data_IF_928323416041
#
_entry.id   IF_928323416041
#
_cell.length_a   1.000
_cell.length_b   1.000
_cell.length_c   1.000
_cell.angle_alpha   90.00
_cell.angle_beta   90.00
_cell.angle_gamma   90.00
#
_symmetry.space_group_name_H-M   'P 1'
#
loop_
_entity.id
_entity.type
_entity.pdbx_description
1 polymer ?
#
# COMPACT_ATOMS: atom_id res chain seq x y z
N UNK A 1 -43.22 -22.75 -0.84
CA UNK A 1 -42.36 -23.61 -0.64
C UNK A 1 -40.97 -22.46 -0.86
N UNK A 2 -40.43 -21.80 0.14
CA UNK A 2 -39.58 -21.00 0.55
C UNK A 2 -38.08 -21.78 0.31
N UNK A 3 -36.94 -21.63 -0.51
CA UNK A 3 -36.03 -21.44 -0.46
C UNK A 3 -35.06 -21.24 0.78
N UNK A 4 -34.58 -21.94 1.29
CA UNK A 4 -33.60 -21.68 2.83
C UNK A 4 -32.56 -21.20 2.81
N UNK A 5 -33.05 -20.05 2.91
CA UNK A 5 -31.40 -18.70 2.96
C UNK A 5 -30.55 -19.76 4.27
N UNK A 6 -29.58 -19.96 3.48
CA UNK A 6 -28.27 -20.60 4.48
C UNK A 6 -27.41 -19.56 4.61
N UNK A 7 -27.82 -19.23 6.14
CA UNK A 7 -26.87 -18.24 6.87
C UNK A 7 -25.18 -18.14 6.38
N UNK A 8 -24.42 -16.88 5.75
CA UNK A 8 -23.27 -17.48 5.23
C UNK A 8 -22.32 -16.56 6.36
N UNK A 9 -23.18 -16.74 7.35
CA UNK A 9 -22.06 -16.02 8.83
C UNK A 9 -21.51 -17.34 9.46
N UNK A 10 -21.36 -18.75 9.33
CA UNK A 10 -20.32 -19.48 9.63
C UNK A 10 -19.08 -19.15 9.10
N UNK A 11 -18.59 -18.17 8.14
CA UNK A 11 -17.38 -17.96 8.15
C UNK A 11 -16.81 -16.75 8.54
N UNK A 12 -17.48 -15.89 9.70
CA UNK A 12 -17.28 -15.00 10.45
C UNK A 12 -16.85 -15.35 12.12
N UNK A 13 -17.37 -16.44 12.45
CA UNK A 13 -17.23 -17.03 13.60
C UNK A 13 -15.80 -18.09 13.74
N UNK A 14 -15.36 -18.44 12.72
CA UNK A 14 -14.23 -19.41 12.87
C UNK A 14 -12.92 -18.76 12.59
N UNK A 15 -12.70 -17.38 12.47
CA UNK A 15 -11.57 -16.93 12.11
C UNK A 15 -10.89 -16.12 13.50
N UNK A 16 -12.23 -15.49 14.23
CA UNK A 16 -11.68 -14.40 15.40
C UNK A 16 -11.24 -14.95 16.44
N UNK A 17 -11.09 -16.39 17.00
CA UNK A 17 -10.99 -16.42 18.19
C UNK A 17 -9.47 -18.20 17.97
N UNK A 18 -8.74 -17.98 17.06
CA UNK A 18 -8.15 -19.30 17.20
C UNK A 18 -6.47 -18.85 17.22
N UNK A 19 -5.83 -18.60 18.01
CA UNK A 19 -4.41 -18.96 18.33
C UNK A 19 -3.59 -19.08 16.82
N UNK A 20 -4.17 -19.76 15.83
CA UNK A 20 -3.43 -19.87 14.51
C UNK A 20 -3.32 -18.87 13.92
N UNK A 21 -3.89 -17.24 14.23
CA UNK A 21 -3.42 -15.54 13.39
C UNK A 21 -2.51 -15.39 13.60
N UNK A 22 -1.92 -15.27 14.87
CA UNK A 22 -0.67 -15.07 15.36
C UNK A 22 0.22 -16.14 14.63
N UNK A 23 0.31 -17.85 14.79
CA UNK A 23 0.69 -18.82 13.84
C UNK A 23 0.78 -18.45 12.33
N UNK A 24 0.01 -17.95 11.57
CA UNK A 24 -0.13 -18.13 10.60
C UNK A 24 0.92 -16.84 9.72
N UNK A 25 0.94 -15.72 10.74
CA UNK A 25 1.87 -14.39 10.88
C UNK A 25 3.41 -14.58 11.00
N UNK A 26 3.52 -15.60 11.93
CA UNK A 26 4.69 -15.86 12.36
C UNK A 26 5.46 -17.05 11.51
N UNK A 27 4.28 -18.06 10.94
CA UNK A 27 4.68 -18.93 9.70
C UNK A 27 5.20 -18.11 8.36
N UNK A 28 4.13 -17.03 8.11
CA UNK A 28 4.64 -15.99 7.03
C UNK A 28 5.87 -15.50 6.82
N UNK A 29 6.13 -14.99 8.29
CA UNK A 29 7.79 -14.06 8.15
C UNK A 29 8.44 -15.00 8.44
N UNK A 30 8.59 -16.29 9.36
CA UNK A 30 9.63 -17.46 8.98
C UNK A 30 9.80 -17.98 7.53
N UNK A 31 8.93 -18.00 6.47
CA UNK A 31 8.65 -18.47 5.25
C UNK A 31 9.55 -16.98 4.39
N UNK A 32 9.32 -16.10 4.50
CA UNK A 32 9.61 -14.76 4.00
C UNK A 32 11.67 -14.69 4.58
N UNK A 33 11.50 -15.01 5.83
CA UNK A 33 12.75 -15.01 6.23
C UNK A 33 13.97 -16.17 5.37
N UNK A 34 13.08 -17.16 5.44
CA UNK A 34 13.67 -18.69 4.85
C UNK A 34 14.09 -17.74 3.49
N UNK A 35 13.08 -17.52 2.82
CA UNK A 35 13.00 -17.21 1.54
C UNK A 35 14.53 -15.96 1.10
N UNK A 36 14.65 -15.68 1.52
CA UNK A 36 15.88 -14.52 2.07
C UNK A 36 17.08 -14.90 2.08
N UNK A 37 16.86 -15.40 3.08
CA UNK A 37 18.45 -16.91 4.03
C UNK A 37 19.04 -17.50 2.67
N UNK A 38 17.66 -18.51 1.92
CA UNK A 38 18.03 -19.42 0.58
C UNK A 38 18.51 -18.27 -0.29
N UNK A 39 17.78 -17.63 -0.48
CA UNK A 39 18.74 -16.40 -2.01
C UNK A 39 19.87 -15.85 -1.59
N UNK A 40 20.17 -15.48 -0.49
CA UNK A 40 21.55 -14.93 -0.03
C UNK A 40 22.59 -16.21 0.05
N UNK A 41 21.82 -17.79 0.47
CA UNK A 41 22.55 -18.58 0.45
C UNK A 41 23.11 -19.43 -0.98
N UNK A 42 22.56 -19.04 -2.28
CA UNK A 42 22.58 -19.49 -3.84
C UNK A 42 23.45 -18.45 -4.03
N UNK A 43 22.93 -17.12 -3.57
CA UNK A 43 24.16 -16.10 -4.42
C UNK A 43 25.39 -16.37 -3.85
N UNK A 44 25.78 -16.45 -2.57
CA UNK A 44 27.12 -16.97 -2.16
C UNK A 44 27.59 -17.98 -2.96
N UNK A 45 27.07 -19.42 -3.13
CA UNK A 45 27.35 -20.19 -3.59
C UNK A 45 27.37 -20.16 -5.58
N UNK A 46 27.48 -18.87 -6.03
CA UNK A 46 27.79 -18.70 -7.36
C UNK A 46 26.95 -19.95 -8.10
N UNK A 47 25.62 -19.73 -7.79
CA UNK A 47 24.54 -20.20 -8.47
C UNK A 47 23.93 -19.14 -9.24
N UNK A 48 23.18 -19.17 -10.19
CA UNK A 48 22.26 -18.05 -10.99
C UNK A 48 20.79 -17.74 -9.76
N UNK A 49 21.23 -17.50 -9.09
CA UNK A 49 20.14 -16.44 -8.19
C UNK A 49 18.54 -16.26 -9.18
N UNK A 50 17.66 -16.92 -8.50
CA UNK A 50 16.29 -16.54 -9.76
C UNK A 50 15.85 -15.12 -9.21
N UNK A 51 16.49 -14.13 -8.46
CA UNK A 51 16.87 -12.75 -7.81
C UNK A 51 18.34 -12.33 -7.88
N UNK A 52 18.62 -11.47 -8.81
CA UNK A 52 20.03 -10.68 -8.70
C UNK A 52 19.92 -9.66 -7.02
N UNK A 53 20.10 -9.94 -6.21
CA UNK A 53 20.10 -9.38 -5.14
C UNK A 53 21.29 -7.91 -5.20
N UNK A 54 22.05 -8.01 -6.35
CA UNK A 54 22.86 -6.54 -6.74
C UNK A 54 22.07 -5.92 -7.16
N UNK A 55 20.84 -5.82 -7.57
CA UNK A 55 20.17 -4.82 -7.93
C UNK A 55 19.36 -3.77 -6.79
N UNK A 56 19.07 -4.83 -5.55
CA UNK A 56 18.88 -3.92 -4.64
C UNK A 56 20.01 -3.18 -3.65
N UNK A 57 21.42 -3.40 -4.13
CA UNK A 57 22.13 -2.28 -3.99
C UNK A 57 21.82 -1.18 -4.42
N UNK A 58 21.52 -0.66 -5.50
CA UNK A 58 20.52 0.56 -5.88
C UNK A 58 19.84 1.12 -4.86
N UNK A 59 20.04 2.07 -4.11
CA UNK A 59 19.42 2.98 -3.15
C UNK A 59 18.08 3.37 -3.91
N UNK A 60 18.15 3.89 -4.99
CA UNK A 60 16.81 4.46 -5.43
C UNK A 60 15.81 3.03 -5.81
N UNK A 61 16.18 1.67 -6.09
CA UNK A 61 15.30 0.58 -5.89
C UNK A 61 14.50 0.27 -4.68
N UNK A 62 15.99 -0.04 -4.09
CA UNK A 62 15.77 -0.24 -2.42
C UNK A 62 14.73 0.60 -1.62
N UNK A 63 14.85 1.96 -1.92
CA UNK A 63 14.11 3.12 -1.35
C UNK A 63 12.15 3.05 -1.75
N UNK A 64 12.65 3.27 -3.59
CA UNK A 64 11.39 2.90 -4.27
C UNK A 64 10.42 1.39 -3.87
N UNK A 65 10.58 0.35 -3.16
CA UNK A 65 10.28 -1.08 -3.04
C UNK A 65 9.76 -0.77 -1.69
N UNK A 66 10.62 -0.57 -0.55
CA UNK A 66 10.42 -0.23 0.73
C UNK A 66 8.80 1.28 0.97
N UNK A 67 8.69 2.13 0.05
CA UNK A 67 7.70 2.73 -0.04
C UNK A 67 6.59 2.21 -0.92
N UNK A 68 7.24 1.56 -1.70
CA UNK A 68 5.64 0.47 -2.43
C UNK A 68 5.17 -0.19 -1.39
N UNK A 69 5.87 -1.06 -0.57
CA UNK A 69 5.52 -2.04 0.11
C UNK A 69 4.57 -1.26 0.84
N UNK A 70 4.92 -0.16 1.79
CA UNK A 70 4.57 0.56 2.58
C UNK A 70 2.58 0.93 2.01
N UNK A 71 2.60 1.27 1.31
CA UNK A 71 1.86 2.13 0.60
C UNK A 71 0.78 0.98 0.62
N UNK A 72 1.11 -0.24 -0.11
CA UNK A 72 0.28 -1.23 -0.40
C UNK A 72 0.02 -2.24 0.68
N UNK A 73 0.52 -1.45 2.01
CA UNK A 73 0.10 -2.05 3.47
C UNK A 73 -1.21 -1.14 3.38
N UNK A 74 -0.92 -0.05 3.53
CA UNK A 74 -1.89 0.89 3.87
C UNK A 74 -3.15 1.11 3.00
N UNK A 75 -3.01 1.03 1.32
CA UNK A 75 -4.05 0.36 0.59
C UNK A 75 -4.89 -0.76 0.62
N UNK A 76 -4.49 -1.76 1.21
CA UNK A 76 -5.26 -2.51 1.30
C UNK A 76 -5.74 -2.73 2.67
N UNK A 77 -5.21 -2.14 3.84
CA UNK A 77 -5.59 -1.92 4.91
C UNK A 77 -7.16 -1.50 4.61
N UNK A 78 -6.55 -0.28 4.39
CA UNK A 78 -7.78 1.06 3.51
C UNK A 78 -8.74 0.52 3.12
N UNK A 79 -9.23 -0.87 1.84
CA UNK A 79 -9.90 -1.12 1.33
C UNK A 79 -11.04 -1.75 2.06
N UNK A 80 -10.43 -2.29 3.03
CA UNK A 80 -11.30 -3.61 4.02
C UNK A 80 -11.79 -2.79 4.97
N UNK A 81 -11.15 -1.52 5.51
CA UNK A 81 -11.59 -0.85 6.29
C UNK A 81 -13.03 -0.11 5.97
N UNK A 82 -12.56 0.77 4.81
CA UNK A 82 -14.15 1.82 5.15
C UNK A 82 -15.63 1.19 4.70
N UNK A 83 -15.61 -0.24 3.85
CA UNK A 83 -16.51 -1.21 3.93
C UNK A 83 -16.85 -1.67 5.16
N UNK A 84 -16.29 -1.72 6.12
CA UNK A 84 -16.50 -2.44 7.12
C UNK A 84 -17.15 -0.97 8.45
N UNK A 85 -16.59 -0.29 8.28
CA UNK A 85 -17.15 1.23 8.59
C UNK A 85 -18.28 1.42 7.93
N UNK A 86 -18.87 1.60 7.28
CA UNK A 86 -19.90 1.68 6.35
C UNK A 86 -20.71 0.90 6.97
N UNK A 87 -20.93 -0.80 7.05
CA UNK A 87 -21.61 -1.81 6.81
C UNK A 87 -21.75 -1.93 8.44
N UNK A 88 -20.94 -2.12 8.90
CA UNK A 88 -20.86 -2.86 10.38
C UNK A 88 -20.96 -1.36 11.22
N UNK A 89 -20.37 -0.04 11.33
CA UNK A 89 -20.47 0.67 12.30
C UNK A 89 -22.18 1.81 11.82
N UNK A 90 -22.29 2.18 10.26
CA UNK A 90 -23.12 2.94 10.46
C UNK A 90 -24.24 2.60 9.69
N UNK A 91 -24.27 0.99 9.52
CA UNK A 91 -25.62 -0.07 9.00
C UNK A 91 -25.65 0.57 7.65
N UNK A 92 -25.20 0.89 7.04
CA UNK A 92 -25.34 0.78 5.14
C UNK A 92 -25.28 -0.66 4.55
N UNK A 93 -25.80 -0.66 3.68
CA UNK A 93 -26.41 -1.57 2.37
C UNK A 93 -24.62 -1.44 2.10
N UNK A 94 -24.82 -2.96 1.82
CA UNK A 94 -23.44 -3.28 0.72
C UNK A 94 -23.24 -2.09 -0.35
N UNK A 95 -24.36 -1.73 -0.95
CA UNK A 95 -24.59 -1.28 -2.06
C UNK A 95 -24.05 0.22 -2.01
N UNK A 96 -25.03 0.90 -0.76
CA UNK A 96 -24.66 2.33 -0.04
C UNK A 96 -23.52 2.81 0.29
N UNK A 97 -22.62 1.37 0.55
CA UNK A 97 -21.27 1.60 1.25
C UNK A 97 -19.88 1.49 0.07
N UNK A 98 -20.83 0.79 -1.13
CA UNK A 98 -19.47 0.83 -2.39
C UNK A 98 -20.34 2.96 -2.84
N UNK A 99 -21.18 3.14 -3.06
CA UNK A 99 -21.63 4.32 -3.72
C UNK A 99 -21.04 5.01 -3.20
N UNK A 100 -20.90 5.19 -1.53
CA UNK A 100 -20.64 6.14 -0.99
C UNK A 100 -18.89 6.24 -1.06
N UNK A 101 -18.34 5.07 -1.85
CA UNK A 101 -16.78 4.88 -1.58
C UNK A 101 -16.07 4.99 -3.66
N UNK A 102 -17.27 5.31 -4.39
CA UNK A 102 -17.71 5.93 -6.00
C UNK A 102 -15.91 7.60 -5.68
N UNK A 103 -16.22 8.23 -4.87
CA UNK A 103 -15.39 9.36 -4.59
C UNK A 103 -13.74 9.24 -4.84
N UNK A 104 -13.79 7.91 -4.14
CA UNK A 104 -12.43 7.10 -3.75
C UNK A 104 -11.80 6.57 -5.29
N UNK A 105 -12.44 5.76 -5.86
CA UNK A 105 -12.32 5.28 -6.93
C UNK A 105 -11.83 6.31 -8.35
N UNK A 106 -12.68 7.95 -8.06
CA UNK A 106 -12.65 8.60 -9.09
C UNK A 106 -11.56 9.21 -8.52
N UNK A 107 -11.01 9.48 -7.82
CA UNK A 107 -9.77 10.27 -6.95
C UNK A 107 -8.12 9.65 -7.48
N UNK A 108 -8.67 8.39 -7.11
CA UNK A 108 -7.66 7.21 -7.81
C UNK A 108 -7.38 7.50 -9.65
N UNK A 109 -8.39 7.53 -10.14
CA UNK A 109 -8.56 7.59 -11.53
C UNK A 109 -7.55 8.86 -12.32
N UNK A 110 -9.16 10.15 -11.65
CA UNK A 110 -8.22 11.35 -11.84
C UNK A 110 -6.74 11.49 -11.79
N UNK A 111 -6.11 10.96 -10.68
CA UNK A 111 -4.69 11.37 -10.05
C UNK A 111 -4.00 10.32 -11.03
N UNK A 112 -4.31 8.99 -11.23
CA UNK A 112 -3.37 8.25 -12.16
C UNK A 112 -3.34 9.06 -13.72
N UNK A 113 -4.33 9.51 -14.11
CA UNK A 113 -4.29 9.89 -15.69
C UNK A 113 -3.53 11.37 -15.09
N UNK A 114 -3.16 11.99 -14.59
CA UNK A 114 -2.73 13.74 -14.12
C UNK A 114 -1.47 13.16 -13.55
N UNK A 115 -0.90 12.00 -13.08
CA UNK A 115 0.26 11.66 -12.40
C UNK A 115 1.32 11.33 -13.79
N UNK A 116 0.33 10.24 -14.49
CA UNK A 116 1.08 9.81 -15.68
C UNK A 116 1.72 11.00 -16.74
N UNK A 117 0.68 11.90 -17.20
CA UNK A 117 0.67 12.75 -18.15
C UNK A 117 2.08 13.98 -17.30
N UNK A 118 1.86 13.82 -16.32
CA UNK A 118 3.00 15.33 -15.59
C UNK A 118 4.48 14.40 -15.27
N UNK A 119 4.33 12.70 -15.05
CA UNK A 119 5.84 12.43 -15.20
C UNK A 119 6.41 12.59 -16.34
N UNK A 120 5.66 12.74 -17.22
CA UNK A 120 6.80 12.34 -18.71
C UNK A 120 6.88 14.37 -18.74
N UNK A 121 6.89 15.38 -18.14
CA UNK A 121 6.93 16.61 -18.04
C UNK A 121 7.68 16.82 -17.08
N UNK A 122 8.14 16.42 -16.08
CA UNK A 122 8.67 16.68 -14.59
C UNK A 122 9.94 16.29 -14.81
N UNK A 123 11.02 16.65 -14.55
CA UNK A 123 11.99 16.15 -14.36
C UNK A 123 12.78 15.44 -13.16
N UNK A 124 11.66 15.20 -12.33
CA UNK A 124 11.90 14.51 -11.12
C UNK A 124 10.50 13.92 -10.50
N UNK A 125 10.54 12.87 -10.48
CA UNK A 125 9.15 12.14 -10.13
C UNK A 125 8.83 11.99 -8.45
N UNK A 126 9.96 13.10 -7.72
CA UNK A 126 9.93 13.29 -6.50
C UNK A 126 8.64 14.11 -6.28
N UNK A 127 8.86 15.22 -7.51
CA UNK A 127 7.68 16.47 -7.35
C UNK A 127 6.14 16.44 -7.13
N UNK A 128 5.89 14.74 -7.32
CA UNK A 128 4.70 14.03 -7.47
C UNK A 128 4.38 13.38 -6.06
N UNK A 129 5.42 13.06 -5.46
CA UNK A 129 5.61 11.35 -4.67
C UNK A 129 5.38 12.03 -3.36
N UNK A 130 6.47 13.39 -2.85
CA UNK A 130 6.42 14.40 -1.57
C UNK A 130 5.09 14.55 -1.20
N UNK A 131 4.01 15.64 -2.69
CA UNK A 131 2.74 16.15 -2.00
C UNK A 131 1.57 14.81 -2.14
N UNK A 132 2.23 14.03 -2.31
CA UNK A 132 1.24 12.68 -2.61
C UNK A 132 1.22 11.76 -1.26
N UNK A 133 2.04 11.53 -1.06
CA UNK A 133 2.40 10.98 0.69
C UNK A 133 1.77 11.99 1.55
N UNK A 134 1.90 13.11 1.58
CA UNK A 134 1.26 14.64 2.42
C UNK A 134 -0.38 14.75 2.28
N UNK A 135 -0.74 14.65 0.95
CA UNK A 135 -2.01 14.20 1.19
C UNK A 135 -2.51 12.79 1.66
N UNK A 136 -2.05 11.85 1.42
CA UNK A 136 -2.46 10.53 1.88
C UNK A 136 -2.24 10.89 3.35
N UNK A 137 -1.10 10.98 3.65
CA UNK A 137 -1.00 11.31 5.88
C UNK A 137 -1.98 12.11 6.14
N UNK A 138 -2.37 13.70 5.26
CA UNK A 138 -3.02 14.14 6.07
C UNK A 138 -4.86 13.60 5.51
N UNK A 139 -5.13 12.97 4.87
CA UNK A 139 -6.62 12.30 4.24
C UNK A 139 -6.87 11.09 5.24
N UNK A 140 -5.34 10.31 6.28
CA UNK A 140 -5.70 9.87 7.13
C UNK A 140 -6.03 9.98 8.41
N UNK A 141 -5.42 11.29 8.80
CA UNK A 141 -5.96 12.30 9.92
C UNK A 141 -7.39 12.54 10.22
N UNK A 142 -7.49 12.94 8.69
CA UNK A 142 -8.81 13.62 8.67
C UNK A 142 -9.89 12.54 8.99
N UNK A 143 -9.75 11.15 8.83
CA UNK A 143 -10.36 9.86 8.54
C UNK A 143 -10.37 9.55 10.20
N UNK A 144 -9.10 10.01 10.78
CA UNK A 144 -9.46 9.73 12.60
C UNK A 144 -10.03 10.08 12.88
N UNK A 145 -10.27 11.81 12.32
CA UNK A 145 -11.61 12.71 13.16
C UNK A 145 -13.08 11.95 12.93
N UNK A 146 -12.77 10.52 12.20
CA UNK A 146 -14.46 10.36 12.07
C UNK A 146 -15.27 9.75 13.03
N UNK A 147 -16.70 10.35 13.58
CA UNK A 147 -17.86 9.45 14.25
C UNK A 147 -18.74 8.86 14.21
N UNK A 148 -19.77 8.17 14.54
CA UNK A 148 -20.75 7.83 14.20
C UNK A 148 -21.67 8.38 13.36
N UNK A 149 -21.47 10.13 13.85
CA UNK A 149 -22.56 11.23 13.18
C UNK A 149 -21.97 12.21 12.18
N UNK A 150 -20.97 12.02 11.94
CA UNK A 150 -20.27 12.79 10.77
C UNK A 150 -20.60 12.61 8.95
N UNK A 151 -21.16 13.82 8.80
CA UNK A 151 -22.60 13.80 7.14
C UNK A 151 -21.34 12.89 6.34
N UNK A 152 -22.17 12.61 5.60
CA UNK A 152 -21.56 11.73 4.49
C UNK A 152 -20.76 12.05 3.61
N UNK A 153 -21.69 13.61 3.25
CA UNK A 153 -19.84 14.92 2.29
C UNK A 153 -19.02 14.69 2.93
N UNK A 154 -18.60 15.18 4.12
CA UNK A 154 -17.35 14.97 5.00
C UNK A 154 -16.90 14.05 4.30
N UNK A 155 -17.40 12.74 4.54
CA UNK A 155 -16.12 11.27 4.41
C UNK A 155 -16.40 10.94 2.95
N UNK A 156 -17.21 11.50 1.74
CA UNK A 156 -16.59 11.38 0.46
C UNK A 156 -15.59 12.38 0.17
N UNK A 157 -15.91 13.48 0.85
CA UNK A 157 -14.55 14.35 0.50
C UNK A 157 -12.82 13.79 0.76
N UNK A 158 -13.31 13.51 2.00
CA UNK A 158 -12.12 12.89 2.88
C UNK A 158 -11.78 11.44 1.95
N UNK A 159 -12.36 10.49 1.83
CA UNK A 159 -12.02 9.18 0.72
C UNK A 159 -11.60 10.01 -0.66
N UNK A 160 -12.48 11.07 -1.37
CA UNK A 160 -11.98 11.35 -2.67
C UNK A 160 -10.68 11.86 -2.50
N UNK A 161 -9.81 12.88 -1.66
CA UNK A 161 -8.64 12.95 -0.98
C UNK A 161 -7.51 11.80 -1.14
N UNK A 162 -7.94 11.24 -0.27
CA UNK A 162 -7.54 9.78 -0.36
C UNK A 162 -7.39 9.15 -1.89
N UNK A 163 -8.05 9.07 -2.66
CA UNK A 163 -7.74 8.48 -3.76
C UNK A 163 -6.86 9.51 -4.36
N UNK A 164 -7.17 10.68 -4.76
CA UNK A 164 -6.08 11.42 -5.58
C UNK A 164 -5.04 11.45 -4.70
N UNK A 165 -4.38 11.07 -3.65
CA UNK A 165 -3.20 10.75 -2.89
C UNK A 165 -2.38 9.56 -3.80
N UNK A 166 -3.58 8.34 -3.60
CA UNK A 166 -3.21 6.51 -4.23
C UNK A 166 -2.04 7.19 -5.64
N UNK A 167 -2.99 7.78 -6.32
CA UNK A 167 -3.14 8.10 -7.48
C UNK A 167 -1.12 8.45 -8.15
N UNK A 168 -1.09 9.52 -7.16
CA UNK A 168 0.14 10.48 -7.02
C UNK A 168 1.01 9.62 -6.84
N UNK A 169 0.93 8.62 -6.05
CA UNK A 169 2.42 8.48 -5.09
C UNK A 169 2.63 6.87 -6.14
N UNK A 170 1.25 6.16 -6.58
CA UNK A 170 1.80 4.70 -6.75
C UNK A 170 2.68 4.81 -8.44
N UNK A 171 2.06 5.60 -9.53
CA UNK A 171 2.57 5.77 -10.56
C UNK A 171 3.75 6.45 -10.40
N UNK A 172 4.53 7.51 -10.11
CA UNK A 172 5.34 8.00 -10.42
C UNK A 172 6.45 6.98 -9.51
N UNK A 173 5.98 6.62 -8.14
CA UNK A 173 6.78 5.35 -7.16
C UNK A 173 7.38 4.53 -8.19
N UNK A 174 6.08 3.70 -9.09
CA UNK A 174 6.67 3.00 -10.09
C UNK A 174 8.08 3.33 -10.81
N UNK A 175 7.58 4.66 -11.62
CA UNK A 175 8.83 5.01 -12.74
C UNK A 175 10.23 5.15 -12.06
N UNK A 176 9.96 5.78 -11.00
CA UNK A 176 11.14 6.28 -10.23
C UNK A 176 12.06 5.08 -9.84
N UNK A 177 11.72 3.94 -9.38
CA UNK A 177 11.74 2.56 -9.10
C UNK A 177 13.02 2.02 -9.91
N UNK A 178 12.31 2.05 -11.42
CA UNK A 178 12.90 1.33 -12.58
C UNK A 178 13.82 2.36 -13.48
N UNK A 179 14.04 3.50 -12.98
CA UNK A 179 14.78 4.58 -14.21
C UNK A 179 15.90 4.22 -14.23
N UNK A 180 16.92 3.72 -12.78
CA UNK A 180 17.95 3.62 -12.57
C UNK A 180 18.42 2.06 -13.54
N UNK A 181 17.57 1.48 -13.89
CA UNK A 181 18.12 0.25 -14.69
C UNK A 181 17.69 -0.04 -15.97
N UNK A 182 19.07 -0.16 -16.05
CA UNK A 182 19.35 -0.01 -17.74
C UNK A 182 19.34 -1.41 -18.48
N UNK A 183 19.36 -2.41 -17.96
CA UNK A 183 19.28 -3.81 -18.33
C UNK A 183 17.87 -4.94 -18.69
N UNK A 184 17.37 -4.78 -19.53
CA UNK A 184 16.33 -5.42 -19.71
C UNK A 184 15.47 -6.76 -18.92
N UNK A 185 16.71 -7.48 -18.62
CA UNK A 185 16.86 -8.79 -17.49
C UNK A 185 16.74 -7.99 -15.99
N UNK A 186 17.25 -7.26 -15.79
CA UNK A 186 16.92 -6.44 -14.27
C UNK A 186 16.16 -5.54 -13.92
N UNK A 187 15.40 -4.85 -15.10
CA UNK A 187 14.27 -4.44 -15.22
C UNK A 187 12.92 -5.09 -14.60
N UNK A 188 12.59 -6.48 -15.76
CA UNK A 188 12.36 -7.55 -15.50
C UNK A 188 12.15 -8.01 -13.86
N UNK A 189 13.54 -7.99 -13.43
CA UNK A 189 13.57 -8.57 -11.91
C UNK A 189 13.30 -7.83 -10.97
N UNK A 190 13.43 -6.27 -11.21
CA UNK A 190 12.72 -5.28 -10.35
C UNK A 190 11.49 -5.39 -10.70
N UNK A 191 10.87 -5.44 -11.85
CA UNK A 191 9.55 -5.16 -11.35
C UNK A 191 8.91 -6.52 -10.85
N UNK A 192 9.61 -7.69 -11.23
CA UNK A 192 9.17 -8.73 -10.38
C UNK A 192 9.27 -9.20 -9.36
N UNK A 193 10.15 -8.08 -8.48
CA UNK A 193 10.30 -8.52 -6.74
C UNK A 193 9.83 -6.60 -6.61
N UNK A 194 9.11 -5.96 -7.12
CA UNK A 194 8.26 -4.75 -6.64
C UNK A 194 6.82 -5.54 -6.69
N UNK A 195 6.41 -6.61 -7.64
CA UNK A 195 5.20 -7.34 -7.65
C UNK A 195 5.43 -7.98 -5.74
N UNK A 196 5.88 -9.05 -5.92
CA UNK A 196 6.17 -10.00 -5.10
C UNK A 196 6.19 -9.29 -3.23
N UNK A 197 6.88 -8.08 -3.79
CA UNK A 197 6.48 -6.70 -2.51
C UNK A 197 5.53 -6.07 -2.17
N UNK A 198 4.90 -5.87 -3.32
CA UNK A 198 3.47 -5.44 -3.35
C UNK A 198 2.44 -6.53 -2.79
N UNK A 199 2.29 -7.89 -3.12
CA UNK A 199 1.25 -8.66 -2.60
C UNK A 199 1.57 -9.17 -1.24
N UNK A 200 3.05 -9.82 -0.83
CA UNK A 200 3.07 -9.52 0.28
C UNK A 200 2.97 -8.18 1.35
N UNK A 201 3.12 -6.98 1.16
CA UNK A 201 2.42 -5.67 1.52
C UNK A 201 0.78 -5.96 1.78
N UNK A 202 0.58 -6.26 0.76
CA UNK A 202 -1.12 -6.37 0.43
C UNK A 202 -2.08 -7.00 1.79
N UNK A 203 -0.60 -8.15 1.72
CA UNK A 203 -1.11 -9.48 2.88
C UNK A 203 -0.91 -9.16 4.00
N UNK A 204 -0.40 -9.02 4.44
CA UNK A 204 0.58 -8.16 5.74
C UNK A 204 -0.90 -7.26 6.07
N UNK A 205 -1.13 -6.17 4.99
CA UNK A 205 -2.07 -5.22 5.49
C UNK A 205 -3.57 -5.63 5.94
N UNK A 206 -4.31 -6.38 5.13
CA UNK A 206 -5.17 -7.16 5.19
C UNK A 206 -5.10 -8.21 6.78
N UNK A 207 -4.19 -8.85 6.66
CA UNK A 207 -3.66 -9.50 8.19
C UNK A 207 -3.84 -8.66 9.38
N UNK A 208 -3.55 -7.67 9.53
CA UNK A 208 -3.32 -7.02 10.57
C UNK A 208 -4.81 -6.25 10.97
N UNK A 209 -5.37 -5.68 9.82
CA UNK A 209 -6.71 -5.43 10.19
C UNK A 209 -7.72 -6.43 10.70
N UNK A 210 -7.44 -7.84 9.98
CA UNK A 210 -8.49 -8.53 10.67
C UNK A 210 -8.19 -9.22 12.00
N UNK A 211 -7.35 -9.21 11.97
CA UNK A 211 -6.57 -9.57 13.31
C UNK A 211 -7.33 -8.61 14.50
N UNK A 212 -7.34 -7.45 14.21
CA UNK A 212 -7.54 -5.98 15.14
C UNK A 212 -8.83 -5.97 14.65
N UNK A 213 -9.65 -6.14 13.50
CA UNK A 213 -11.14 -6.19 14.15
C UNK A 213 -11.75 -7.42 14.25
N UNK A 214 -11.62 -8.29 14.39
CA UNK A 214 -11.51 -10.02 14.44
C UNK A 214 -11.27 -10.45 16.33
N UNK A 215 -11.25 -9.76 16.76
CA UNK A 215 -10.30 -9.96 18.07
C UNK A 215 -11.54 -10.18 19.13
N UNK A 216 -11.81 -10.97 19.73
CA UNK A 216 -12.81 -12.12 20.52
C UNK A 216 -13.38 -11.08 21.30
N UNK A 217 -12.63 -9.67 22.19
CA UNK A 217 -13.14 -8.68 23.48
C UNK A 217 -13.42 -7.73 22.52
N UNK A 218 -13.96 -7.79 21.13
CA UNK A 218 -14.62 -6.57 19.84
C UNK A 218 -15.91 -6.21 19.21
N UNK A 219 -16.60 -7.75 19.72
CA UNK A 219 -18.08 -6.89 19.37
C UNK A 219 -18.83 -6.44 19.57
N UNK A 220 -18.47 -5.33 20.77
CA UNK A 220 -19.07 -4.12 20.78
C UNK A 220 -18.56 -3.06 20.04
N UNK A 221 -19.49 -2.30 19.68
CA UNK A 221 -19.63 -0.84 18.46
C UNK A 221 -18.44 0.00 18.56
N UNK A 222 -18.26 0.03 20.21
CA UNK A 222 -16.94 1.45 20.88
C UNK A 222 -15.65 0.33 20.41
N UNK A 223 -15.57 -0.79 21.11
CA UNK A 223 -14.17 -1.76 20.44
C UNK A 223 -13.83 -2.02 19.29
N UNK A 224 -15.11 -1.95 17.70
CA UNK A 224 -14.71 -1.88 16.93
C UNK A 224 -14.06 -0.60 16.36
N UNK A 225 -14.75 0.99 16.92
CA UNK A 225 -14.04 1.98 16.83
C UNK A 225 -12.96 1.90 17.50
N UNK A 226 -12.36 1.76 18.56
CA UNK A 226 -11.32 2.05 18.79
C UNK A 226 -10.18 1.25 17.95
N UNK A 227 -10.64 -0.41 17.79
CA UNK A 227 -9.93 -0.45 16.90
C UNK A 227 -9.73 -0.16 15.41
N UNK A 228 -10.36 0.37 15.17
CA UNK A 228 -10.48 1.63 13.62
C UNK A 228 -9.45 2.50 13.70
N UNK A 229 -9.20 3.49 14.87
CA UNK A 229 -8.51 4.55 15.64
C UNK A 229 -7.02 4.47 15.70
N UNK A 230 -6.99 2.72 16.13
CA UNK A 230 -5.67 2.11 16.52
C UNK A 230 -5.24 1.53 14.94
N UNK A 231 -5.62 0.87 13.78
CA UNK A 231 -4.92 0.71 12.69
C UNK A 231 -5.20 2.14 11.71
N UNK A 232 -5.62 3.18 11.89
CA UNK A 232 -5.54 4.53 11.24
C UNK A 232 -4.18 5.12 12.06
N UNK A 233 -3.77 5.42 13.47
CA UNK A 233 -2.67 5.28 13.97
C UNK A 233 -1.52 4.41 13.55
N UNK A 234 -1.65 3.47 13.50
CA UNK A 234 -0.68 2.14 12.60
C UNK A 234 -0.36 2.67 11.57
N UNK A 235 -0.98 2.72 10.81
CA UNK A 235 -0.71 3.43 8.65
C UNK A 235 -0.15 4.51 9.00
N UNK A 236 -0.91 5.42 9.67
CA UNK A 236 -0.29 7.01 10.07
C UNK A 236 1.31 6.96 10.15
N UNK A 237 1.87 6.38 10.98
CA UNK A 237 3.13 5.85 11.25
C UNK A 237 4.16 5.38 10.57
N UNK A 238 3.54 4.27 10.03
CA UNK A 238 3.73 3.39 8.92
C UNK A 238 4.26 4.64 7.69
N UNK A 239 3.27 5.48 7.62
CA UNK A 239 3.45 5.98 6.16
C UNK A 239 4.40 7.32 6.34
N UNK A 240 4.91 7.68 7.71
CA UNK A 240 5.45 8.98 8.21
C UNK A 240 7.08 8.33 8.13
N UNK A 241 7.15 6.86 9.26
CA UNK A 241 8.30 6.68 8.23
C UNK A 241 8.88 5.92 6.89
N UNK A 242 8.04 5.94 6.09
CA UNK A 242 8.15 5.79 4.59
C UNK A 242 8.35 7.28 4.24
N UNK A 243 7.84 8.32 4.34
CA UNK A 243 7.85 9.64 3.82
C UNK A 243 9.61 10.29 4.77
N UNK A 244 9.81 10.08 5.84
CA UNK A 244 10.93 9.99 6.07
C UNK A 244 12.53 8.86 5.39
N UNK A 245 12.03 8.00 5.14
CA UNK A 245 12.78 7.19 4.51
C UNK A 245 13.09 7.58 3.42
N UNK A 246 12.11 8.30 2.15
CA UNK A 246 12.30 8.77 0.92
C UNK A 246 12.76 10.09 0.99
N UNK A 247 12.79 10.69 2.39
CA UNK A 247 13.54 12.10 2.35
C UNK A 247 14.93 12.14 2.80
N UNK A 248 15.26 10.79 3.47
CA UNK A 248 16.21 10.25 3.96
C UNK A 248 17.36 10.01 2.49
N UNK A 249 16.93 9.28 1.76
CA UNK A 249 17.66 8.60 0.72
C UNK A 249 17.95 9.51 -0.53
N UNK A 250 17.70 10.99 0.11
CA UNK A 250 17.81 11.94 -0.96
C UNK A 250 19.11 12.17 -1.28
N UNK A 251 20.29 11.77 -2.43
CA UNK A 251 21.19 12.27 -2.89
C UNK A 251 21.50 12.09 -4.23
N UNK A 252 21.03 13.11 -5.23
CA UNK A 252 21.64 12.81 -7.03
C UNK A 252 21.19 11.64 -7.59
N UNK A 253 20.26 12.02 -8.26
CA UNK A 253 19.93 11.47 -9.78
C UNK A 253 20.62 12.57 -10.14
N UNK A 254 22.35 12.08 -11.08
CA UNK A 254 23.21 12.21 -11.89
C UNK A 254 22.28 12.45 -13.40
N UNK A 255 22.16 13.59 -13.33
CA UNK A 255 21.37 14.04 -14.79
C UNK A 255 22.22 12.92 -15.63
N UNK A 256 21.49 12.37 -16.92
CA UNK A 256 21.83 11.49 -18.27
C UNK A 256 23.05 12.59 -18.48
N UNK A 257 23.93 12.15 -18.87
CA UNK A 257 25.47 13.30 -19.38
C UNK A 257 24.49 13.34 -20.98
N UNK A 258 24.40 14.39 -21.03
CA UNK A 258 24.03 14.83 -22.86
C UNK A 258 24.92 14.01 -23.36
N UNK A 259 25.29 12.93 -24.06
CA UNK A 259 25.50 12.42 -25.45
C UNK A 259 25.60 13.95 -26.17
N UNK A 260 26.48 14.49 -26.06
CA UNK A 260 26.87 15.78 -27.03
C UNK A 260 28.20 14.73 -28.22
N UNK A 261 26.94 14.24 -29.21
CA UNK A 261 27.75 13.63 -30.63
C UNK A 261 28.63 15.12 -30.70
N UNK A 262 29.66 15.61 -30.86
CA UNK A 262 30.27 16.43 -31.63
C UNK A 262 29.78 16.37 -33.23
N UNK A 263 29.79 16.92 -33.80
CA UNK A 263 29.38 16.93 -35.08
C UNK A 263 30.92 17.05 -35.99
N UNK A 264 31.22 15.98 -35.98
CA UNK A 264 32.44 15.61 -37.17
C UNK A 264 32.19 16.21 -38.18
N UNK A 265 33.15 17.52 -38.96
CA UNK A 265 33.05 18.23 -40.17
C UNK A 265 33.59 16.88 -41.49
#
# INVERSE_FOLDING_TARGET
>A
MGAPYIPLSEGQGAYGANAKVPGFLFSGLVALTLFIVIELLQARRGKRPLLDIRILTDRSLSAGLVASTVLFICLFSNSLLFPIYLQTLRGQTALQASLLLLPLALGTLVSMTLAGRLVDRLPDARVLIVPGIVLQILGMVLLMGITLTTPYWQFCLMVGLLGLANGLVMQPLSVASMVSIHSPEAVATGTTLSTVLRSVGGSLGTAVLATLTMMPAGQTRLVQLVGLHTVFLITIGLMVLAFLFVLLLRKKQEKPTSQAEPATV
#
